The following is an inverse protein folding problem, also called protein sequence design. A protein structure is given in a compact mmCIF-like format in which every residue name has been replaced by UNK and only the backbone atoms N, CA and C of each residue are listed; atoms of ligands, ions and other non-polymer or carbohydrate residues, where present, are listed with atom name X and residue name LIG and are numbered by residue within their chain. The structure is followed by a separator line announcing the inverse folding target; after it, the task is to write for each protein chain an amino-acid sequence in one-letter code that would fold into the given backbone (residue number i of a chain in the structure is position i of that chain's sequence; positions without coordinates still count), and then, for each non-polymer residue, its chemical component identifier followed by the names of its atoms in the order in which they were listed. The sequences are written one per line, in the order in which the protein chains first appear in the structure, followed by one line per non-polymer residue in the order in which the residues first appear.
data_IF_674167282961
#
_entry.id   IF_674167282961
#
_cell.length_a   1.000
_cell.length_b   1.000
_cell.length_c   1.000
_cell.angle_alpha   90.00
_cell.angle_beta   90.00
_cell.angle_gamma   90.00
#
_symmetry.space_group_name_H-M   'P 1'
#
loop_
_entity.id
_entity.type
_entity.pdbx_description
1 polymer ?
#
# COMPACT_ATOMS: atom_id res chain seq x y z
N UNK A 1 -32.49 -22.21 -16.96
CA UNK A 1 -31.88 -21.05 -16.56
C UNK A 1 -31.20 -20.37 -15.21
N UNK A 2 -30.78 -21.65 -14.45
CA UNK A 2 -30.47 -21.27 -13.21
C UNK A 2 -29.08 -21.42 -13.03
N UNK A 3 -28.74 -21.95 -13.80
CA UNK A 3 -26.59 -22.10 -14.26
C UNK A 3 -25.91 -21.09 -14.98
N UNK A 4 -26.54 -19.92 -15.89
CA UNK A 4 -26.13 -19.29 -16.83
C UNK A 4 -25.85 -18.06 -15.75
N UNK A 5 -26.61 -17.78 -14.82
CA UNK A 5 -26.38 -16.55 -14.06
C UNK A 5 -25.29 -16.71 -12.57
N UNK A 6 -25.02 -18.07 -12.32
CA UNK A 6 -24.03 -18.20 -10.78
C UNK A 6 -22.45 -17.94 -11.81
N UNK A 7 -22.31 -18.47 -13.07
CA UNK A 7 -21.15 -18.89 -13.92
C UNK A 7 -20.56 -17.18 -14.26
N UNK A 8 -21.42 -16.03 -14.70
CA UNK A 8 -21.36 -14.61 -14.67
C UNK A 8 -20.99 -14.12 -13.54
N UNK A 9 -21.24 -14.36 -12.70
CA UNK A 9 -21.32 -13.78 -11.11
C UNK A 9 -19.88 -14.32 -10.51
N UNK A 10 -19.38 -15.40 -10.82
CA UNK A 10 -18.13 -15.82 -10.63
C UNK A 10 -16.78 -15.30 -11.10
N UNK A 11 -17.21 -15.06 -12.55
CA UNK A 11 -16.44 -14.32 -13.71
C UNK A 11 -16.46 -12.91 -12.99
N UNK A 12 -17.06 -11.66 -12.81
CA UNK A 12 -17.11 -10.70 -12.03
C UNK A 12 -16.33 -10.82 -11.26
N UNK A 13 -16.70 -11.43 -10.12
CA UNK A 13 -15.78 -11.54 -8.68
C UNK A 13 -14.44 -11.54 -9.05
N UNK A 14 -13.92 -12.61 -10.00
CA UNK A 14 -12.23 -12.24 -10.18
C UNK A 14 -12.31 -10.99 -10.66
N UNK A 15 -12.98 -10.64 -11.74
CA UNK A 15 -12.51 -9.16 -12.66
C UNK A 15 -12.27 -8.39 -11.39
N UNK A 16 -13.16 -7.87 -10.59
CA UNK A 16 -12.89 -6.99 -9.80
C UNK A 16 -11.74 -7.40 -8.26
N UNK A 17 -11.29 -8.32 -8.70
CA UNK A 17 -10.03 -8.77 -7.65
C UNK A 17 -8.81 -8.58 -8.29
N UNK A 18 -9.05 -8.31 -9.55
CA UNK A 18 -8.10 -7.83 -10.46
C UNK A 18 -7.38 -6.69 -10.87
N UNK A 19 -8.79 -5.42 -10.46
CA UNK A 19 -8.71 -4.16 -10.74
C UNK A 19 -8.31 -3.33 -9.34
N UNK A 20 -7.26 -4.14 -8.21
CA UNK A 20 -6.23 -3.38 -7.44
C UNK A 20 -5.06 -2.56 -7.96
N UNK A 21 -5.39 -2.12 -9.18
CA UNK A 21 -4.25 -0.94 -9.73
C UNK A 21 -3.87 0.32 -8.81
N UNK A 22 -4.41 0.38 -7.53
CA UNK A 22 -3.68 1.67 -6.39
C UNK A 22 -3.77 0.80 -5.42
N UNK A 23 -2.75 1.48 -4.91
CA UNK A 23 -2.89 0.97 -3.20
C UNK A 23 -2.26 2.73 -2.24
N UNK A 24 -1.96 2.62 -1.19
CA UNK A 24 -1.49 2.90 -0.14
C UNK A 24 -0.13 2.31 0.85
N UNK A 25 1.04 3.16 0.97
CA UNK A 25 2.11 2.61 1.85
C UNK A 25 1.70 2.42 2.93
N UNK A 26 1.83 1.43 3.93
CA UNK A 26 0.60 1.40 5.34
C UNK A 26 1.22 1.13 6.27
N UNK A 27 3.57 1.63 6.24
CA UNK A 27 4.48 1.35 7.57
C UNK A 27 4.81 2.72 7.07
N UNK A 28 5.84 3.27 8.41
CA UNK A 28 6.04 4.08 8.14
C UNK A 28 7.14 4.71 7.24
N UNK A 29 8.26 4.16 6.72
CA UNK A 29 8.90 4.22 5.81
C UNK A 29 8.84 2.93 4.95
N UNK A 30 8.62 2.65 3.74
CA UNK A 30 8.55 1.19 2.68
C UNK A 30 9.65 1.54 1.65
N UNK A 31 10.92 0.57 1.71
CA UNK A 31 11.37 0.09 1.02
C UNK A 31 11.11 -0.07 -0.71
N UNK A 32 11.78 0.61 -1.35
CA UNK A 32 11.12 -0.22 -3.02
C UNK A 32 12.27 -0.59 -3.61
N UNK A 33 12.61 -1.78 -3.83
CA UNK A 33 13.85 -2.71 -4.36
C UNK A 33 13.82 -2.93 -5.95
N UNK A 34 15.26 -3.03 -6.57
CA UNK A 34 15.28 -3.14 -7.78
C UNK A 34 14.39 -4.26 -8.62
N UNK A 35 14.24 -5.42 -7.57
CA UNK A 35 13.37 -6.76 -7.87
C UNK A 35 12.92 -7.33 -6.60
N UNK A 36 11.57 -8.18 -7.13
CA UNK A 36 10.79 -8.60 -6.02
C UNK A 36 11.60 -9.76 -5.54
N UNK A 37 12.68 -9.33 -4.28
CA UNK A 37 13.23 -10.10 -3.47
C UNK A 37 14.26 -9.09 -2.26
N UNK A 38 13.97 -9.87 -0.99
CA UNK A 38 14.51 -9.03 0.19
C UNK A 38 16.37 -8.50 0.21
N UNK A 39 16.70 -9.34 -0.78
CA UNK A 39 18.10 -8.87 -0.44
C UNK A 39 18.72 -8.03 -2.03
N UNK A 40 17.65 -7.96 -2.80
CA UNK A 40 17.78 -7.04 -3.86
C UNK A 40 18.35 -5.49 -3.71
N UNK A 41 18.92 -4.66 -4.09
CA UNK A 41 19.40 -3.49 -4.07
C UNK A 41 18.00 -2.50 -3.77
N UNK A 42 18.05 -1.64 -2.78
CA UNK A 42 17.15 -0.73 -2.49
C UNK A 42 17.42 0.31 -3.14
N UNK A 43 16.23 0.77 -4.04
CA UNK A 43 16.06 2.38 -5.17
C UNK A 43 15.53 3.14 -4.90
N UNK A 44 14.86 3.43 -3.65
CA UNK A 44 14.38 4.25 -3.49
C UNK A 44 13.17 4.01 -1.99
N UNK A 45 12.54 4.99 -1.77
CA UNK A 45 11.59 4.48 -0.29
C UNK A 45 10.80 5.23 -0.64
N UNK A 46 9.42 4.89 0.16
CA UNK A 46 7.91 5.34 0.39
C UNK A 46 7.68 5.73 1.70
N UNK A 47 6.64 6.86 1.98
CA UNK A 47 6.59 7.38 3.38
C UNK A 47 4.99 7.00 3.29
N UNK A 48 4.42 6.21 4.48
CA UNK A 48 3.24 6.27 5.81
C UNK A 48 2.14 7.11 4.54
N UNK A 49 1.41 6.45 4.22
CA UNK A 49 0.48 7.29 3.44
C UNK A 49 0.62 7.90 1.84
N UNK A 50 1.48 7.57 1.27
CA UNK A 50 2.10 7.81 0.27
C UNK A 50 1.47 7.14 -1.17
N UNK A 51 0.39 7.45 -1.73
CA UNK A 51 -0.51 7.06 -2.78
C UNK A 51 0.58 6.66 -3.88
N UNK A 52 0.23 4.90 -4.05
CA UNK A 52 1.18 4.58 -5.51
C UNK A 52 -0.06 3.84 -6.37
N UNK A 53 0.66 3.51 -7.32
CA UNK A 53 -0.19 2.58 -8.87
C UNK A 53 0.76 1.69 -8.65
N UNK A 54 -0.14 0.51 -8.66
CA UNK A 54 0.03 -1.03 -9.16
C UNK A 54 0.31 -1.48 -10.41
N UNK A 55 1.91 -1.80 -10.96
CA UNK A 55 2.16 -1.94 -12.11
C UNK A 55 1.66 -3.52 -12.42
N UNK A 56 2.23 -4.11 -11.60
CA UNK A 56 2.44 -5.49 -11.60
C UNK A 56 2.97 -6.36 -10.12
N UNK A 57 2.42 -7.54 -9.64
CA UNK A 57 2.89 -8.58 -9.09
C UNK A 57 3.40 -9.87 -9.73
N UNK A 58 4.76 -10.22 -8.58
CA UNK A 58 5.84 -11.17 -9.04
C UNK A 58 4.61 -12.59 -9.08
N UNK A 59 5.53 -12.89 -9.59
CA UNK A 59 4.85 -14.95 -9.82
C UNK A 59 5.81 -15.91 -9.08
N UNK A 60 6.37 -15.46 -8.27
CA UNK A 60 7.24 -16.30 -7.04
C UNK A 60 7.00 -16.49 -6.18
N UNK A 61 5.92 -16.51 -5.76
CA UNK A 61 5.29 -17.66 -4.80
C UNK A 61 4.79 -16.92 -3.29
N UNK A 62 5.84 -15.69 -3.51
CA UNK A 62 5.85 -14.84 -2.26
C UNK A 62 4.99 -13.13 -3.40
N UNK A 63 3.97 -12.85 -3.00
CA UNK A 63 3.20 -11.61 -3.82
C UNK A 63 4.19 -10.45 -3.56
N UNK A 64 5.17 -9.72 -4.45
CA UNK A 64 5.80 -8.63 -4.45
C UNK A 64 4.80 -7.75 -5.46
N UNK A 65 4.21 -6.50 -4.97
CA UNK A 65 4.00 -5.70 -5.97
C UNK A 65 4.97 -4.94 -6.69
N UNK A 66 4.96 -4.52 -7.63
CA UNK A 66 5.67 -3.41 -8.32
C UNK A 66 5.11 -2.36 -8.48
N UNK A 67 5.83 -1.23 -7.97
CA UNK A 67 4.57 0.06 -7.73
C UNK A 67 5.04 0.97 -8.44
N UNK A 68 4.71 2.03 -8.89
CA UNK A 68 4.93 3.41 -9.00
C UNK A 68 4.65 4.79 -7.95
N UNK A 69 5.31 5.26 -7.84
CA UNK A 69 5.51 6.60 -6.45
C UNK A 69 4.78 8.24 -7.38
N UNK A 70 4.42 8.89 -6.79
CA UNK A 70 3.81 9.89 -7.26
C UNK A 70 5.37 11.14 -7.80
N UNK A 71 6.56 10.75 -7.66
CA UNK A 71 7.37 10.77 -8.27
C UNK A 71 8.11 10.26 -9.75
N UNK A 72 7.04 9.57 -10.09
CA UNK A 72 7.57 8.50 -11.15
C UNK A 72 7.89 7.41 -11.14
N UNK A 73 8.95 7.25 -9.72
CA UNK A 73 9.83 6.42 -9.32
C UNK A 73 9.04 4.87 -9.19
N UNK A 74 9.80 3.55 -9.91
CA UNK A 74 9.53 2.48 -10.06
C UNK A 74 10.11 1.50 -9.15
N UNK A 75 9.64 0.73 -8.30
CA UNK A 75 9.90 -0.50 -7.61
C UNK A 75 9.28 -1.69 -6.81
N UNK A 76 10.01 -2.44 -6.39
CA UNK A 76 9.40 -3.70 -5.81
C UNK A 76 9.17 -3.47 -4.21
N UNK A 77 7.46 -3.50 -3.83
CA UNK A 77 7.91 -3.45 -2.71
C UNK A 77 7.04 -4.77 -2.08
N UNK A 78 7.32 -5.14 -0.92
CA UNK A 78 6.78 -6.51 0.35
C UNK A 78 5.48 -6.39 0.09
N UNK A 79 4.09 -7.59 -0.06
CA UNK A 79 3.07 -7.15 0.26
C UNK A 79 2.55 -6.52 1.28
N UNK A 80 3.17 -6.84 2.75
CA UNK A 80 2.88 -6.58 3.89
C UNK A 80 3.10 -4.82 4.23
N UNK A 81 3.99 -4.33 2.95
CA UNK A 81 4.31 -2.67 3.23
C UNK A 81 3.69 -1.58 3.20
N UNK A 82 2.13 -2.08 2.07
CA UNK A 82 0.73 -1.17 1.17
C UNK A 82 -0.04 -1.90 1.41
N UNK A 83 -1.32 -1.01 1.36
CA UNK A 83 -2.50 -1.93 1.05
C UNK A 83 -3.13 -1.68 -0.05
N UNK A 84 -3.12 -2.46 -0.83
CA UNK A 84 -3.89 -2.39 -2.30
C UNK A 84 -5.13 -1.85 -2.31
N UNK A 85 -5.74 -1.45 -3.42
CA UNK A 85 -7.03 -0.42 -3.36
C UNK A 85 -7.45 -0.62 -4.54
N UNK A 86 -8.91 -0.57 -4.20
CA UNK A 86 -9.54 0.11 -5.82
C UNK A 86 -9.34 1.80 -6.53
N UNK A 87 -9.92 1.77 -7.17
CA UNK A 87 -9.83 3.73 -7.75
C UNK A 87 -10.83 4.15 -6.31
N UNK A 88 -11.91 3.93 -6.25
CA UNK A 88 -12.67 4.01 -5.23
C UNK A 88 -12.22 4.26 -3.94
N UNK A 89 -11.55 3.09 -3.52
CA UNK A 89 -10.97 3.46 -2.31
C UNK A 89 -9.38 4.19 -2.17
N UNK A 90 -9.23 4.48 -3.50
CA UNK A 90 -7.79 5.46 -3.48
C UNK A 90 -8.37 6.79 -3.26
N UNK A 91 -9.31 7.09 -4.60
CA UNK A 91 -9.79 8.59 -4.42
C UNK A 91 -10.44 8.96 -3.33
N UNK A 92 -10.97 8.04 -2.33
CA UNK A 92 -11.33 8.35 -1.20
C UNK A 92 -10.27 8.73 -0.09
N UNK A 93 -9.18 7.67 -0.07
CA UNK A 93 -7.65 8.08 0.33
C UNK A 93 -7.37 9.54 0.35
N UNK A 94 -7.15 9.83 -0.97
CA UNK A 94 -6.49 11.17 -1.54
C UNK A 94 -7.56 12.29 -1.10
N UNK A 95 -8.72 11.88 -1.34
CA UNK A 95 -9.78 13.13 -1.18
C UNK A 95 -9.87 13.92 0.83
N UNK A 96 -9.39 12.36 1.62
CA UNK A 96 -10.07 12.40 3.32
C UNK A 96 -8.95 13.56 3.83
N UNK A 97 -9.23 14.47 4.54
CA UNK A 97 -8.09 15.70 5.22
C UNK A 97 -6.75 14.63 5.80
N UNK A 98 -6.03 14.99 6.14
CA UNK A 98 -4.86 14.16 6.24
C UNK A 98 -4.09 14.97 7.70
N UNK A 99 -3.27 13.99 8.45
CA UNK A 99 -2.51 14.61 9.68
C UNK A 99 -1.24 14.43 9.23
N UNK A 100 -0.70 15.47 8.90
CA UNK A 100 0.96 15.70 8.45
C UNK A 100 1.47 15.34 9.65
N UNK A 101 2.51 14.45 9.98
CA UNK A 101 3.63 14.12 10.71
C UNK A 101 5.08 15.36 10.42
N UNK A 102 4.83 16.11 11.39
CA UNK A 102 6.41 17.30 11.49
C UNK A 102 7.59 16.80 12.17
N UNK A 103 7.01 15.83 13.54
CA UNK A 103 8.77 15.33 13.95
C UNK A 103 8.75 14.60 13.06
N UNK A 104 10.11 14.77 13.60
CA UNK A 104 11.61 13.78 12.81
C UNK A 104 11.37 12.11 13.07
N UNK A 105 10.46 12.27 13.83
CA UNK A 105 10.32 10.57 14.80
C UNK A 105 9.34 10.98 15.19
N UNK A 106 8.26 9.95 15.24
CA UNK A 106 6.83 9.95 17.03
C UNK A 106 6.67 8.44 16.84
N UNK A 107 5.91 8.00 17.44
CA UNK A 107 5.65 6.84 18.11
C UNK A 107 3.83 6.72 18.14
N UNK A 108 3.37 6.15 17.39
CA UNK A 108 1.76 6.35 17.39
C UNK A 108 1.16 4.82 18.42
N UNK A 109 0.21 5.41 18.93
CA UNK A 109 -0.03 4.76 20.50
C UNK A 109 -1.51 4.23 20.33
N UNK A 110 -2.12 3.27 20.94
CA UNK A 110 -3.55 2.79 20.75
C UNK A 110 -4.23 3.45 21.65
N UNK A 111 -3.36 3.84 22.18
CA UNK A 111 -4.74 5.48 23.19
C UNK A 111 -3.62 6.49 23.59
N UNK A 112 -4.19 7.49 23.54
CA UNK A 112 -3.37 8.95 24.04
C UNK A 112 -2.93 9.33 25.02
N UNK A 113 -2.00 8.06 25.40
CA UNK A 113 -1.24 8.23 26.93
C UNK A 113 0.11 7.39 26.75
N UNK A 114 1.07 7.65 27.82
CA UNK A 114 2.24 6.99 27.34
C UNK A 114 2.51 5.53 28.02
N UNK A 115 1.43 4.91 28.17
CA UNK A 115 1.60 3.74 28.42
C UNK A 115 0.59 2.73 27.73
N UNK A 116 0.24 2.65 26.80
CA UNK A 116 -0.29 2.33 25.84
C UNK A 116 0.20 1.61 24.68
N UNK A 117 -0.43 0.32 24.25
CA UNK A 117 0.91 -0.72 22.90
C UNK A 117 1.40 0.69 22.00
N UNK A 118 2.38 0.44 21.65
CA UNK A 118 2.99 1.06 20.43
C UNK A 118 2.37 0.02 19.41
N UNK A 119 1.34 0.76 18.07
CA UNK A 119 1.40 0.72 16.99
C UNK A 119 2.26 0.47 15.73
N UNK A 120 3.09 1.67 15.80
CA UNK A 120 3.84 1.84 14.78
C UNK A 120 4.73 2.89 15.09
N UNK A 121 5.94 3.24 14.61
CA UNK A 121 6.42 4.54 14.44
C UNK A 121 6.05 5.52 13.24
N UNK A 122 6.22 6.82 13.36
CA UNK A 122 6.27 7.60 12.23
C UNK A 122 7.18 8.60 12.20
N UNK A 123 7.68 9.33 10.90
CA UNK A 123 8.68 10.00 10.35
C UNK A 123 8.09 11.30 9.91
N UNK A 124 8.83 12.67 9.82
CA UNK A 124 8.08 13.26 9.38
C UNK A 124 7.93 13.24 7.67
N UNK A 125 6.62 13.94 7.63
CA UNK A 125 6.40 13.66 6.13
C UNK A 125 5.25 12.58 6.04
N UNK A 126 4.70 11.72 6.96
CA UNK A 126 4.27 10.62 6.94
C UNK A 126 2.43 11.06 7.44
N UNK A 127 1.68 10.72 6.28
CA UNK A 127 0.14 11.08 6.16
C UNK A 127 -0.83 10.07 6.63
N UNK A 128 -1.67 10.83 7.86
CA UNK A 128 -2.84 9.58 8.26
C UNK A 128 -4.02 10.25 7.82
#
# INVERSE_FOLDING_TARGET
MKRITTLLATLLVSLSAFSQEYGVVNISVCNLRRTADFDAEMVSQALLGTPVHVLQISDNGNPWPQVQTPDSYTGWVHYAGMTRMSFEEYHAWNAAPKVVVTALFGLVKEKADGKSATLSDVVAGDRL
#
